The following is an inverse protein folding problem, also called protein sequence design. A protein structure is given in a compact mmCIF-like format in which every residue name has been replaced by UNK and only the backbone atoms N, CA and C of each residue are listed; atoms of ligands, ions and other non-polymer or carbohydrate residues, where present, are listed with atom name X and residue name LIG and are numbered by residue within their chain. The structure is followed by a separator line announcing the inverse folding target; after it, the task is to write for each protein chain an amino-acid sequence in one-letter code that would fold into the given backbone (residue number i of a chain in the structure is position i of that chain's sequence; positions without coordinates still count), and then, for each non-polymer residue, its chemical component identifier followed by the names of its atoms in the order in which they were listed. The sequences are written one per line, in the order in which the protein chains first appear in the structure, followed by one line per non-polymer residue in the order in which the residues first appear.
data_IF_777832985538
#
_entry.id   IF_777832985538
#
_cell.length_a   1.000
_cell.length_b   1.000
_cell.length_c   1.000
_cell.angle_alpha   90.00
_cell.angle_beta   90.00
_cell.angle_gamma   90.00
#
_symmetry.space_group_name_H-M   'P 1'
#
loop_
_entity.id
_entity.type
_entity.pdbx_description
1 polymer ?
#
# COMPACT_ATOMS: atom_id res chain seq x y z
N UNK A 1 3.75 36.26 27.24
CA UNK A 1 4.18 35.04 27.47
C UNK A 1 4.44 34.53 26.15
N UNK A 2 5.24 33.94 26.40
CA UNK A 2 5.79 33.32 24.47
C UNK A 2 5.86 32.12 24.80
N UNK A 3 4.13 31.60 23.74
CA UNK A 3 3.84 30.39 23.47
C UNK A 3 4.67 29.91 22.20
N UNK A 4 5.74 29.02 22.70
CA UNK A 4 6.62 28.09 21.56
C UNK A 4 5.74 27.65 20.64
N UNK A 5 5.29 27.96 19.44
CA UNK A 5 5.06 27.29 18.44
C UNK A 5 6.13 26.61 17.64
N UNK A 6 6.18 25.47 18.54
CA UNK A 6 7.56 25.03 17.93
C UNK A 6 7.76 24.54 16.47
N UNK A 7 8.66 25.20 15.80
CA UNK A 7 8.27 25.23 14.04
C UNK A 7 9.23 23.63 13.97
N UNK A 8 8.36 22.63 13.45
CA UNK A 8 8.65 22.00 12.80
C UNK A 8 10.08 22.01 12.10
N UNK A 9 11.10 20.83 12.25
CA UNK A 9 12.29 21.59 11.54
C UNK A 9 12.46 21.56 10.05
N UNK A 10 12.19 23.01 9.71
CA UNK A 10 12.14 23.37 8.33
C UNK A 10 14.03 23.51 7.47
N UNK A 11 13.97 21.71 7.60
CA UNK A 11 15.40 21.70 6.69
C UNK A 11 15.51 20.24 6.72
N UNK A 12 14.92 18.97 7.42
CA UNK A 12 15.23 17.96 7.17
C UNK A 12 15.16 17.38 5.39
N UNK A 13 16.65 16.55 4.85
CA UNK A 13 16.49 15.99 3.34
C UNK A 13 15.69 15.14 3.55
N UNK A 14 14.43 14.98 2.86
CA UNK A 14 13.90 13.82 2.35
C UNK A 14 14.50 12.67 1.49
N UNK A 15 14.95 11.96 2.21
CA UNK A 15 15.77 10.31 1.54
C UNK A 15 14.79 9.51 0.73
N UNK A 16 14.67 9.27 -0.48
CA UNK A 16 14.04 7.63 -0.92
C UNK A 16 14.10 6.81 -0.58
N UNK A 17 13.47 6.18 -0.87
CA UNK A 17 13.77 4.23 -0.28
C UNK A 17 14.18 3.34 -1.48
N UNK A 18 15.08 3.03 -1.41
CA UNK A 18 15.64 2.17 -2.09
C UNK A 18 14.94 0.82 -3.19
N UNK A 19 14.11 0.45 -2.28
CA UNK A 19 13.04 -0.57 -2.74
C UNK A 19 11.53 -0.04 -2.78
N UNK A 20 10.92 1.03 -2.17
CA UNK A 20 9.72 1.63 -3.09
C UNK A 20 9.64 2.94 -3.24
N UNK A 21 10.96 3.82 -3.26
CA UNK A 21 10.87 4.92 -4.06
C UNK A 21 10.11 5.92 -3.28
N UNK A 22 9.33 6.22 -2.54
CA UNK A 22 9.05 6.46 -1.25
C UNK A 22 9.87 7.11 -0.70
N UNK A 23 9.60 8.59 -0.67
CA UNK A 23 10.75 9.70 0.34
C UNK A 23 10.10 9.77 1.98
N UNK A 24 11.28 9.77 2.32
CA UNK A 24 10.93 9.69 4.08
C UNK A 24 12.29 10.74 4.39
N UNK A 25 12.22 11.10 6.18
CA UNK A 25 12.73 11.69 6.55
C UNK A 25 13.92 10.38 7.28
N UNK A 26 15.24 10.94 7.53
CA UNK A 26 16.21 9.83 8.09
C UNK A 26 15.64 8.99 9.47
N UNK A 27 15.06 9.36 10.18
CA UNK A 27 14.76 8.74 11.07
C UNK A 27 14.07 7.82 10.94
N UNK A 28 12.85 8.45 10.09
CA UNK A 28 11.72 6.88 9.78
C UNK A 28 11.69 6.27 8.60
N UNK A 29 12.72 6.63 7.71
CA UNK A 29 13.41 5.82 6.75
C UNK A 29 13.90 4.25 7.35
N UNK A 30 14.93 4.84 8.29
CA UNK A 30 15.79 3.70 9.00
C UNK A 30 15.25 2.70 9.08
N UNK A 31 13.73 2.68 10.11
CA UNK A 31 12.45 1.68 10.36
C UNK A 31 11.78 1.72 9.35
N UNK A 32 11.53 2.15 8.36
CA UNK A 32 11.04 1.99 6.97
C UNK A 32 11.87 0.56 6.50
N UNK A 33 13.07 0.47 5.70
CA UNK A 33 13.84 -0.05 4.84
C UNK A 33 13.61 -1.45 5.77
N UNK A 34 13.49 -1.12 7.02
CA UNK A 34 13.31 -2.93 7.32
C UNK A 34 12.38 -3.22 7.00
N UNK A 35 11.13 -2.80 7.27
CA UNK A 35 9.49 -2.96 6.88
C UNK A 35 9.42 -2.92 5.37
N UNK A 36 9.73 -2.57 4.60
CA UNK A 36 9.91 -2.21 3.49
C UNK A 36 10.25 -3.15 1.88
N UNK A 37 11.62 -3.73 3.13
CA UNK A 37 12.53 -5.31 2.38
C UNK A 37 11.44 -6.16 2.71
N UNK A 38 11.12 -6.50 3.54
CA UNK A 38 10.71 -7.68 4.48
C UNK A 38 8.78 -7.92 3.07
N UNK A 39 8.14 -6.41 3.41
CA UNK A 39 7.12 -6.70 2.12
C UNK A 39 7.58 -6.37 1.09
N UNK A 40 8.46 -6.25 0.37
CA UNK A 40 8.82 -6.54 -1.12
C UNK A 40 9.37 -8.00 -1.13
N UNK A 41 10.00 -8.50 -0.62
CA UNK A 41 10.74 -9.95 -0.44
C UNK A 41 9.26 -10.78 -0.28
N UNK A 42 8.14 -10.57 0.36
CA UNK A 42 7.01 -11.21 0.30
C UNK A 42 6.06 -11.33 -0.75
N UNK A 43 5.83 -11.95 -1.64
CA UNK A 43 4.95 -11.70 -3.35
C UNK A 43 3.50 -12.14 -2.18
N UNK A 44 2.60 -11.14 -2.19
CA UNK A 44 1.70 -11.53 -0.90
C UNK A 44 0.81 -12.29 -2.58
N UNK A 45 -0.43 -13.21 -1.96
CA UNK A 45 -1.22 -13.66 -2.76
C UNK A 45 -1.97 -12.39 -2.97
N UNK A 46 -2.83 -13.00 -4.73
CA UNK A 46 -4.01 -12.11 -5.12
C UNK A 46 -5.04 -11.97 -4.04
N UNK A 47 -5.40 -11.20 -3.58
CA UNK A 47 -6.58 -10.84 -2.98
C UNK A 47 -8.34 -11.69 -3.74
N UNK A 48 -8.78 -12.76 -3.46
CA UNK A 48 -9.81 -12.81 -4.63
C UNK A 48 -10.79 -12.16 -3.24
N UNK A 49 -11.54 -11.35 -3.77
CA UNK A 49 -13.16 -10.45 -3.56
C UNK A 49 -13.92 -11.46 -3.04
N UNK A 50 -14.22 -12.01 -4.33
CA UNK A 50 -15.35 -13.27 -4.55
C UNK A 50 -14.87 -14.07 -3.51
N UNK A 51 -13.88 -14.92 -3.36
CA UNK A 51 -13.88 -15.84 -1.89
C UNK A 51 -13.96 -15.06 -0.79
N UNK A 52 -13.64 -13.75 -0.88
CA UNK A 52 -13.77 -13.31 0.74
C UNK A 52 -14.89 -12.57 1.28
N UNK A 53 -16.13 -12.46 0.32
CA UNK A 53 -17.17 -12.49 0.32
C UNK A 53 -18.15 -13.56 0.71
N UNK A 54 -17.75 -14.65 -0.26
CA UNK A 54 -18.30 -16.06 -0.03
C UNK A 54 -18.07 -16.69 1.31
N UNK A 55 -16.96 -16.53 1.97
CA UNK A 55 -16.13 -16.94 3.07
C UNK A 55 -17.41 -16.75 4.11
N UNK A 56 -17.80 -18.34 4.80
CA UNK A 56 -18.66 -18.08 5.97
C UNK A 56 -20.50 -17.44 5.31
N UNK A 57 -20.87 -18.39 4.31
CA UNK A 57 -22.02 -17.89 3.50
C UNK A 57 -21.94 -19.18 2.92
N UNK A 58 -23.57 -19.47 2.23
CA UNK A 58 -23.52 -20.25 1.57
C UNK A 58 -23.96 -19.92 -0.03
N UNK A 59 -23.22 -18.75 -0.31
CA UNK A 59 -23.20 -17.69 -1.68
C UNK A 59 -21.96 -18.78 -2.65
N UNK A 60 -22.00 -18.74 -3.72
CA UNK A 60 -20.78 -19.48 -4.03
C UNK A 60 -20.03 -18.64 -4.72
N UNK A 61 -18.41 -18.47 -5.13
CA UNK A 61 -17.58 -17.50 -5.32
C UNK A 61 -17.81 -17.20 -7.26
N UNK A 62 -18.46 -16.34 -7.17
CA UNK A 62 -18.64 -15.58 -8.72
C UNK A 62 -18.03 -15.81 -9.29
N UNK A 63 -18.25 -16.71 -10.73
CA UNK A 63 -16.45 -16.44 -11.62
C UNK A 63 -16.73 -14.97 -12.56
N UNK A 64 -15.64 -14.72 -12.34
CA UNK A 64 -15.84 -13.23 -13.39
C UNK A 64 -16.86 -13.37 -14.87
N UNK A 65 -17.70 -12.67 -14.96
CA UNK A 65 -18.73 -12.70 -16.08
C UNK A 65 -17.60 -12.01 -17.32
N UNK A 66 -17.05 -12.97 -18.16
CA UNK A 66 -16.18 -12.51 -19.30
C UNK A 66 -17.01 -11.00 -19.67
N UNK A 67 -16.33 -10.08 -20.22
CA UNK A 67 -17.60 -9.32 -20.91
C UNK A 67 -17.71 -9.60 -22.07
N UNK A 68 -18.80 -9.80 -22.49
CA UNK A 68 -19.39 -9.88 -23.67
C UNK A 68 -18.99 -8.27 -24.65
N UNK A 69 -17.71 -8.54 -25.43
CA UNK A 69 -17.33 -7.63 -26.54
C UNK A 69 -18.23 -7.33 -26.94
N UNK A 70 -19.39 -6.93 -26.63
CA UNK A 70 -20.63 -6.19 -27.74
C UNK A 70 -19.77 -5.48 -29.22
N UNK A 71 -19.55 -5.92 -29.72
CA UNK A 71 -18.96 -5.05 -30.87
C UNK A 71 -19.87 -3.75 -30.92
N UNK A 72 -19.93 -2.68 -30.31
CA UNK A 72 -19.94 -1.25 -30.42
C UNK A 72 -19.80 -1.26 -32.15
N UNK A 73 -20.39 -1.30 -33.28
CA UNK A 73 -20.50 -0.54 -34.27
C UNK A 73 -20.23 0.53 -34.79
#
# INVERSE_FOLDING_TARGET
MEELHESVPVGEELLPCKVCKRTFLLGVLKKHMVICQKAAAKKRRAFDSSRQRAEGTDIPTVKPLKPKFFNIK
#
